data_IF_034515717714
#
_entry.id   IF_034515717714
#
_cell.length_a   1.000
_cell.length_b   1.000
_cell.length_c   1.000
_cell.angle_alpha   90.00
_cell.angle_beta   90.00
_cell.angle_gamma   90.00
#
_symmetry.space_group_name_H-M   'P 1'
#
loop_
_entity.id
_entity.type
_entity.pdbx_description
1 polymer ?
#
# COMPACT_ATOMS: atom_id res chain seq x y z
N UNK A 1 15.22 -24.09 17.58
CA UNK A 1 16.51 -24.61 16.71
C UNK A 1 17.54 -24.25 16.78
N UNK A 2 18.68 -25.27 16.45
CA UNK A 2 19.71 -25.28 17.06
C UNK A 2 20.83 -24.96 15.78
N UNK A 3 20.15 -25.71 14.24
CA UNK A 3 21.10 -25.75 13.29
C UNK A 3 21.35 -24.65 12.43
N UNK A 4 22.90 -24.13 12.19
CA UNK A 4 22.80 -22.59 11.29
C UNK A 4 22.25 -23.10 9.97
N UNK A 5 21.62 -21.74 9.43
CA UNK A 5 21.15 -21.82 7.83
C UNK A 5 22.13 -22.62 7.15
N UNK A 6 23.41 -22.31 7.16
CA UNK A 6 24.25 -22.71 6.35
C UNK A 6 24.21 -24.31 6.51
N UNK A 7 24.42 -24.92 7.43
CA UNK A 7 24.16 -26.15 7.82
C UNK A 7 23.08 -26.90 7.56
N UNK A 8 21.84 -26.45 6.72
CA UNK A 8 20.67 -27.22 6.63
C UNK A 8 21.03 -28.18 5.21
N UNK A 9 20.54 -29.31 5.57
CA UNK A 9 20.19 -29.88 4.13
C UNK A 9 19.41 -29.20 3.14
N UNK A 10 18.86 -29.80 1.75
CA UNK A 10 18.22 -29.09 0.77
C UNK A 10 16.66 -29.62 1.24
N UNK A 11 16.38 -30.97 1.95
CA UNK A 11 15.11 -31.31 2.25
C UNK A 11 14.71 -30.23 3.27
N UNK A 12 15.68 -30.00 4.19
CA UNK A 12 15.48 -29.10 5.63
C UNK A 12 15.15 -28.08 5.39
N UNK A 13 16.19 -27.54 4.15
CA UNK A 13 15.81 -25.84 4.02
C UNK A 13 14.12 -25.78 3.09
N UNK A 14 14.19 -26.44 2.36
CA UNK A 14 12.88 -27.28 1.52
C UNK A 14 11.67 -26.77 2.11
N UNK A 15 11.92 -27.73 3.30
CA UNK A 15 10.40 -27.95 4.61
C UNK A 15 10.30 -26.27 5.14
N UNK A 16 11.55 -25.88 5.87
CA UNK A 16 11.34 -24.35 6.65
C UNK A 16 10.86 -23.73 5.63
N UNK A 17 11.76 -23.30 3.82
CA UNK A 17 10.66 -22.66 3.47
C UNK A 17 9.13 -22.51 3.10
N UNK A 18 8.86 -23.78 3.01
CA UNK A 18 7.31 -24.90 2.80
C UNK A 18 6.51 -23.79 4.15
N UNK A 19 7.33 -24.21 5.14
CA UNK A 19 6.53 -23.94 6.57
C UNK A 19 6.85 -22.16 6.57
N UNK A 20 7.60 -21.56 5.96
CA UNK A 20 7.51 -19.92 5.82
C UNK A 20 6.47 -19.83 4.97
N UNK A 21 6.05 -20.10 4.00
CA UNK A 21 5.47 -19.72 2.88
C UNK A 21 4.15 -20.19 3.48
N UNK A 22 3.74 -21.45 4.09
CA UNK A 22 2.37 -21.39 4.61
C UNK A 22 2.44 -21.11 5.73
N UNK A 23 3.23 -20.08 6.60
CA UNK A 23 2.50 -18.98 7.76
C UNK A 23 2.66 -17.85 6.49
N UNK A 24 2.68 -17.29 6.01
CA UNK A 24 2.69 -16.75 5.02
C UNK A 24 1.35 -16.94 3.92
N UNK A 25 0.22 -17.68 4.61
CA UNK A 25 -0.97 -17.04 5.07
C UNK A 25 -1.10 -15.98 5.62
N UNK A 26 -0.26 -15.55 5.98
CA UNK A 26 -0.04 -14.07 6.50
C UNK A 26 -0.69 -13.00 4.98
N UNK A 27 -2.06 -12.71 4.86
CA UNK A 27 -2.51 -11.69 4.72
C UNK A 27 -2.22 -11.10 3.42
N UNK A 28 -2.83 -11.35 2.28
CA UNK A 28 -2.86 -10.27 1.16
C UNK A 28 -3.79 -8.83 2.14
N UNK A 29 -3.69 -8.66 3.42
CA UNK A 29 -3.83 -6.96 3.50
C UNK A 29 -2.58 -6.32 3.17
N UNK A 30 -3.25 -5.87 1.95
CA UNK A 30 -2.40 -4.18 1.40
C UNK A 30 -1.13 -4.48 0.38
N UNK A 31 -0.99 -5.31 -0.64
CA UNK A 31 -0.69 -5.05 -2.15
C UNK A 31 -1.26 -4.76 -2.68
N UNK A 32 -1.09 -3.13 -2.74
CA UNK A 32 -2.18 -1.81 -3.04
C UNK A 32 -3.30 -2.41 -4.03
N UNK A 33 -4.23 -2.36 -3.87
CA UNK A 33 -5.43 -2.98 -5.21
C UNK A 33 -5.46 -1.81 -5.55
N UNK A 34 -4.88 -1.47 -6.94
CA UNK A 34 -4.90 -0.44 -7.81
C UNK A 34 -6.59 0.10 -8.42
N UNK A 35 -7.29 -0.49 -8.05
CA UNK A 35 -9.04 0.08 -8.06
C UNK A 35 -9.16 0.82 -6.85
N UNK A 36 -8.91 0.37 -5.82
CA UNK A 36 -9.24 1.00 -4.74
C UNK A 36 -8.23 2.22 -3.95
N UNK A 37 -7.01 2.58 -4.72
CA UNK A 37 -6.07 3.56 -4.27
C UNK A 37 -4.75 4.04 -5.60
N UNK A 38 -4.06 5.31 -5.54
CA UNK A 38 -4.47 5.92 -6.43
C UNK A 38 -2.90 7.01 -5.61
N UNK A 39 -1.52 6.21 -6.87
CA UNK A 39 -0.28 6.79 -6.25
C UNK A 39 -0.06 8.02 -7.04
N UNK A 40 0.45 8.95 -6.03
CA UNK A 40 0.90 10.34 -6.52
C UNK A 40 0.40 11.16 -7.06
N UNK A 41 0.67 12.56 -6.89
CA UNK A 41 -0.28 13.65 -7.55
C UNK A 41 -0.82 13.39 -8.46
N UNK A 42 -0.12 13.38 -9.50
CA UNK A 42 -0.17 13.28 -11.12
C UNK A 42 -1.63 12.21 -11.11
N UNK A 43 -1.63 11.14 -10.66
CA UNK A 43 -2.51 10.06 -11.00
C UNK A 43 -4.16 10.49 -9.87
N UNK A 44 -3.50 11.24 -8.97
CA UNK A 44 -5.17 11.68 -7.89
C UNK A 44 -5.71 13.17 -8.90
N UNK A 45 -5.05 13.73 -8.98
CA UNK A 45 -5.47 14.82 -10.31
C UNK A 45 -6.42 14.39 -11.52
N UNK A 46 -5.72 13.32 -12.43
CA UNK A 46 -6.51 12.51 -13.39
C UNK A 46 -7.51 12.18 -12.33
N UNK A 47 -7.74 11.07 -11.75
CA UNK A 47 -9.13 10.75 -10.93
C UNK A 47 -9.99 11.36 -10.38
N UNK A 48 -9.67 12.73 -9.82
CA UNK A 48 -10.70 13.82 -9.30
C UNK A 48 -11.03 14.94 -10.46
N UNK A 49 -10.17 14.50 -11.95
CA UNK A 49 -10.60 15.85 -12.96
C UNK A 49 -10.39 17.22 -12.77
N UNK A 50 -9.55 17.13 -12.17
CA UNK A 50 -9.10 18.72 -11.64
C UNK A 50 -6.92 19.13 -11.58
N UNK A 51 -6.48 20.17 -11.78
CA UNK A 51 -5.38 20.19 -11.85
C UNK A 51 -4.41 19.88 -11.35
N UNK A 52 -3.08 19.47 -10.71
CA UNK A 52 -2.19 19.15 -10.02
C UNK A 52 -1.88 20.46 -8.61
N UNK A 53 -1.87 21.50 -9.18
CA UNK A 53 -2.09 22.29 -8.10
C UNK A 53 -3.07 22.79 -7.43
N UNK A 54 -4.21 21.97 -7.93
CA UNK A 54 -5.65 21.92 -6.92
C UNK A 54 -5.44 21.22 -6.19
N UNK A 55 -4.58 19.41 -6.32
CA UNK A 55 -4.72 18.46 -5.41
C UNK A 55 -3.62 18.73 -4.94
N UNK A 56 -2.50 19.64 -4.61
CA UNK A 56 -1.68 20.59 -3.70
C UNK A 56 -2.52 21.13 -2.98
N UNK A 57 -3.17 22.18 -3.25
CA UNK A 57 -4.22 22.98 -2.21
C UNK A 57 -4.71 22.03 -1.14
N UNK A 58 -5.59 21.01 -2.01
CA UNK A 58 -6.60 19.78 -1.27
C UNK A 58 -5.69 19.02 0.02
N UNK A 59 -4.49 18.30 -0.17
CA UNK A 59 -3.78 18.06 0.65
C UNK A 59 -3.11 18.84 1.46
N UNK A 60 -2.44 19.87 0.87
CA UNK A 60 -2.27 20.87 2.08
C UNK A 60 -3.57 21.54 2.75
N UNK A 61 -4.83 21.45 2.74
CA UNK A 61 -5.62 21.98 3.45
C UNK A 61 -5.72 20.99 4.70
N UNK A 62 -5.57 19.46 4.30
CA UNK A 62 -5.87 18.31 5.11
C UNK A 62 -7.41 17.81 4.89
N UNK A 63 -8.11 17.97 4.28
CA UNK A 63 -9.40 17.89 4.05
C UNK A 63 -9.39 16.35 4.17
N UNK A 64 -8.24 15.52 3.27
CA UNK A 64 -8.61 14.62 3.14
C UNK A 64 -7.29 13.77 3.38
N UNK A 65 -6.16 14.12 4.42
CA UNK A 65 -5.72 13.49 5.65
C UNK A 65 -5.88 12.25 5.63
N UNK A 66 -6.94 11.57 6.39
CA UNK A 66 -7.26 10.62 7.15
C UNK A 66 -7.26 9.55 5.75
N UNK A 67 -7.42 9.81 4.11
CA UNK A 67 -7.20 9.08 3.16
C UNK A 67 -5.54 8.72 2.42
N UNK A 68 -4.86 9.48 3.06
CA UNK A 68 -3.58 9.35 2.67
C UNK A 68 -2.61 8.49 3.50
N UNK A 69 -1.62 7.78 2.57
CA UNK A 69 -0.73 7.20 3.32
C UNK A 69 0.31 7.16 2.81
N UNK A 70 1.67 6.90 3.57
CA UNK A 70 2.75 7.42 2.49
C UNK A 70 3.88 6.14 2.88
N UNK A 71 4.49 5.85 1.63
CA UNK A 71 5.28 4.49 1.50
C UNK A 71 6.33 4.93 0.70
N UNK A 72 7.31 4.94 1.75
CA UNK A 72 8.52 5.80 0.81
C UNK A 72 8.48 7.08 0.45
N UNK A 73 9.01 7.33 -0.02
CA UNK A 73 8.85 8.28 -1.14
C UNK A 73 7.40 8.98 -1.33
N UNK A 74 6.58 7.32 -2.20
CA UNK A 74 5.23 7.85 -2.72
C UNK A 74 4.20 8.36 -1.92
N UNK A 75 3.36 8.19 -2.01
CA UNK A 75 2.30 9.19 -1.62
C UNK A 75 0.87 8.39 -2.41
N UNK A 76 0.12 7.48 -1.58
CA UNK A 76 -1.10 6.75 -2.01
C UNK A 76 -2.18 7.42 -1.03
N UNK A 77 -3.09 7.37 -2.09
CA UNK A 77 -4.49 7.85 -1.86
C UNK A 77 -5.67 6.53 -2.21
N UNK A 78 -6.37 6.49 -1.09
CA UNK A 78 -8.06 5.62 -1.06
C UNK A 78 -9.23 6.62 -1.41
N UNK A 79 -9.17 6.17 -3.07
CA UNK A 79 -10.34 6.40 -3.39
C UNK A 79 -11.42 6.65 -2.97
N UNK A 80 -12.06 5.42 -2.24
CA UNK A 80 -13.76 5.33 -1.56
C UNK A 80 -13.56 6.11 -0.39
N UNK A 81 -12.47 6.36 0.51
CA UNK A 81 -12.17 7.71 1.02
C UNK A 81 -12.29 9.29 1.12
N UNK A 82 -12.06 9.17 -0.06
CA UNK A 82 -11.80 10.72 -0.83
C UNK A 82 -12.94 10.74 -1.18
N UNK A 83 -14.11 9.76 -1.91
CA UNK A 83 -14.91 10.36 -2.05
C UNK A 83 -16.00 10.42 -1.48
N UNK A 84 -16.39 9.61 0.07
CA UNK A 84 -16.59 9.91 1.34
C UNK A 84 -16.24 11.18 1.95
N UNK A 85 -14.64 11.73 2.02
CA UNK A 85 -14.55 13.07 2.50
C UNK A 85 -14.98 14.04 1.95
N UNK A 86 -15.16 14.10 0.79
CA UNK A 86 -15.71 15.21 -0.08
C UNK A 86 -17.22 15.13 -0.68
N UNK A 87 -18.34 14.09 -0.34
CA UNK A 87 -19.65 14.22 -0.12
C UNK A 87 -19.50 15.32 0.76
N UNK A 88 -19.85 16.31 0.91
CA UNK A 88 -21.14 17.61 1.18
C UNK A 88 -22.36 17.21 0.74
#
# INVERSE_FOLDING_TARGET
MKTPLAELSVKDFVSLLKEYQGSYKTSSEQLFDEESWVSGYKNLAKHLHCSVPTVCRLVKSGKIDPAIRRIGVTCWFDKNKIRDLMKV
#
